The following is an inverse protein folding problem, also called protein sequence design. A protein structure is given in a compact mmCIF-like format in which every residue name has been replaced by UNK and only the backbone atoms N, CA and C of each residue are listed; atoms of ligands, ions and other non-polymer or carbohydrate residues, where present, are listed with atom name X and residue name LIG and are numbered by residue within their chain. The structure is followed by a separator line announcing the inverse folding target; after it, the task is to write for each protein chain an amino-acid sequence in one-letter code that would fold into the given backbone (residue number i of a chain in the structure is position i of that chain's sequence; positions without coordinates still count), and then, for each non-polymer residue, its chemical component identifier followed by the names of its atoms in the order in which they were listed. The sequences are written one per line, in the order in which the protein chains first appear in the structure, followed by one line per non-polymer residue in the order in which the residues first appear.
data_IF_838566361768
#
_entry.id   IF_838566361768
#
_cell.length_a   1.000
_cell.length_b   1.000
_cell.length_c   1.000
_cell.angle_alpha   90.00
_cell.angle_beta   90.00
_cell.angle_gamma   90.00
#
_symmetry.space_group_name_H-M   'P 1'
#
loop_
_entity.id
_entity.type
_entity.pdbx_description
1 polymer ?
#
# COMPACT_ATOMS: atom_id res chain seq x y z
N UNK A 1 -16.05 -37.92 -36.95
CA UNK A 1 -16.49 -37.27 -35.84
C UNK A 1 -15.62 -36.78 -35.04
N UNK A 2 -14.97 -35.68 -34.51
CA UNK A 2 -13.76 -35.14 -33.55
C UNK A 2 -14.76 -34.61 -32.63
N UNK A 3 -14.93 -34.75 -31.44
CA UNK A 3 -15.08 -33.51 -30.38
C UNK A 3 -13.97 -32.39 -29.85
N UNK A 4 -14.21 -31.21 -29.80
CA UNK A 4 -13.89 -30.04 -29.48
C UNK A 4 -13.87 -30.30 -28.14
N UNK A 5 -13.16 -30.29 -26.91
CA UNK A 5 -13.32 -30.15 -25.48
C UNK A 5 -12.40 -28.58 -25.71
N UNK A 6 -14.38 -28.14 -25.08
CA UNK A 6 -14.48 -26.62 -25.04
C UNK A 6 -14.01 -26.55 -23.15
N UNK A 7 -12.78 -25.91 -22.78
CA UNK A 7 -12.37 -25.78 -21.27
C UNK A 7 -13.46 -24.21 -21.25
N UNK A 8 -14.59 -24.62 -20.20
CA UNK A 8 -15.19 -23.09 -19.70
C UNK A 8 -14.25 -22.66 -18.18
N UNK A 9 -13.84 -21.40 -18.99
CA UNK A 9 -13.05 -20.44 -17.75
C UNK A 9 -14.65 -19.85 -16.80
N UNK A 10 -14.40 -20.08 -16.23
CA UNK A 10 -15.02 -20.24 -14.88
C UNK A 10 -14.91 -18.84 -14.38
N UNK A 11 -15.71 -17.57 -14.27
CA UNK A 11 -15.78 -16.18 -14.22
C UNK A 11 -15.62 -16.12 -12.55
N UNK A 12 -14.45 -15.65 -12.02
CA UNK A 12 -14.52 -16.27 -10.16
C UNK A 12 -15.15 -14.79 -10.04
N UNK A 13 -16.52 -15.32 -9.53
CA UNK A 13 -17.15 -13.89 -8.85
C UNK A 13 -16.38 -13.60 -7.60
N UNK A 14 -15.54 -13.04 -6.81
CA UNK A 14 -15.29 -12.84 -5.63
C UNK A 14 -16.56 -11.72 -5.42
N UNK A 15 -17.10 -11.95 -4.62
CA UNK A 15 -18.19 -10.34 -3.79
C UNK A 15 -17.09 -9.61 -3.50
N UNK A 16 -16.75 -8.56 -4.37
CA UNK A 16 -16.13 -7.50 -3.12
C UNK A 16 -17.22 -6.87 -2.73
N UNK A 17 -17.16 -6.98 -1.06
CA UNK A 17 -17.80 -6.41 0.02
C UNK A 17 -17.96 -4.60 -0.92
N UNK A 18 -19.09 -4.09 -0.92
CA UNK A 18 -19.17 -2.63 -1.16
C UNK A 18 -19.04 -2.09 -0.53
N UNK A 19 -18.19 -2.30 0.62
CA UNK A 19 -18.30 -1.08 1.77
C UNK A 19 -17.07 -0.20 1.94
N UNK A 20 -18.05 0.95 1.67
CA UNK A 20 -17.45 2.47 1.04
C UNK A 20 -17.14 3.20 1.98
N UNK A 21 -17.14 2.98 3.45
CA UNK A 21 -17.04 4.05 4.40
C UNK A 21 -15.68 2.94 5.00
N UNK A 22 -14.71 4.43 5.30
CA UNK A 22 -13.67 4.11 5.74
C UNK A 22 -13.55 4.00 7.24
N UNK A 23 -14.23 2.62 7.64
CA UNK A 23 -13.73 2.25 9.29
C UNK A 23 -12.35 3.06 9.56
N UNK A 24 -12.55 3.69 11.11
CA UNK A 24 -11.45 3.89 11.64
C UNK A 24 -10.15 2.71 12.18
N UNK A 25 -9.42 2.45 11.86
CA UNK A 25 -8.57 1.41 12.02
C UNK A 25 -8.24 1.58 13.43
N UNK A 26 -8.56 0.98 14.45
CA UNK A 26 -7.95 0.49 15.53
C UNK A 26 -7.06 -0.59 15.94
N UNK A 27 -5.98 -0.62 16.34
CA UNK A 27 -5.32 -1.36 16.66
C UNK A 27 -4.53 -1.33 18.41
N UNK A 28 -4.50 -2.57 19.02
CA UNK A 28 -3.28 -2.39 19.82
C UNK A 28 -2.00 -1.56 19.76
N UNK A 29 -1.50 -0.61 20.64
CA UNK A 29 -0.35 -0.28 20.72
C UNK A 29 0.54 -1.19 21.19
N UNK A 30 2.03 -1.62 20.27
CA UNK A 30 2.99 -2.01 20.41
C UNK A 30 3.83 -1.48 21.48
N UNK A 31 3.83 -2.01 22.54
CA UNK A 31 4.84 -1.79 23.57
C UNK A 31 6.52 -1.87 23.23
N UNK A 32 7.05 -2.78 22.34
CA UNK A 32 8.47 -2.56 22.14
C UNK A 32 8.59 -1.62 21.00
N UNK A 33 7.59 -1.25 20.56
CA UNK A 33 8.08 0.38 20.03
C UNK A 33 7.78 1.93 20.38
N UNK A 34 8.62 1.96 21.36
CA UNK A 34 9.61 3.31 21.84
C UNK A 34 9.34 4.52 21.20
N UNK A 35 9.24 5.74 21.33
CA UNK A 35 9.75 6.69 20.86
C UNK A 35 10.24 7.67 21.89
N UNK A 36 11.29 8.51 22.17
CA UNK A 36 11.76 9.39 23.00
C UNK A 36 11.49 10.78 22.43
N UNK A 37 10.46 10.69 21.16
CA UNK A 37 10.40 12.33 21.04
C UNK A 37 8.93 12.15 21.11
N UNK A 38 8.20 13.56 21.14
CA UNK A 38 6.65 14.13 21.30
C UNK A 38 6.12 13.45 19.30
N UNK A 39 4.80 13.01 19.59
CA UNK A 39 4.18 13.00 18.61
C UNK A 39 4.21 14.46 18.06
N UNK A 40 4.90 14.12 16.23
CA UNK A 40 3.97 14.97 15.01
C UNK A 40 2.44 15.98 15.55
N UNK A 41 1.79 16.94 15.74
CA UNK A 41 0.92 17.51 15.36
C UNK A 41 -0.13 16.49 14.14
N UNK A 42 -1.07 15.86 14.55
CA UNK A 42 -1.97 15.48 13.29
C UNK A 42 -2.01 15.98 12.58
N UNK A 43 -2.50 17.10 12.66
CA UNK A 43 -2.80 18.33 10.83
C UNK A 43 -1.35 18.16 10.31
N UNK A 44 -0.50 18.26 11.06
CA UNK A 44 0.76 18.35 10.23
C UNK A 44 1.53 16.99 9.43
N UNK A 45 1.49 15.96 9.80
CA UNK A 45 1.04 14.77 9.71
C UNK A 45 0.64 14.50 8.58
N UNK A 46 -0.69 15.03 8.33
CA UNK A 46 -1.54 14.57 7.48
C UNK A 46 -1.69 15.68 6.09
N UNK A 47 -0.85 16.86 6.39
CA UNK A 47 -0.77 18.10 5.33
C UNK A 47 0.74 17.98 5.19
N UNK A 48 1.66 18.06 5.51
CA UNK A 48 2.81 17.94 4.97
C UNK A 48 3.39 16.99 3.90
N UNK A 49 3.28 16.63 2.87
CA UNK A 49 3.56 15.44 2.39
C UNK A 49 4.36 15.16 1.12
N UNK A 50 5.14 14.23 0.50
CA UNK A 50 5.46 14.28 -0.33
C UNK A 50 4.47 12.66 -1.00
N UNK A 51 3.48 13.04 -1.98
CA UNK A 51 3.05 12.17 -2.54
C UNK A 51 2.93 12.96 -4.36
N UNK A 52 4.13 12.36 -4.78
CA UNK A 52 4.12 13.16 -6.33
C UNK A 52 3.30 12.84 -7.71
N UNK A 53 2.58 11.69 -7.22
CA UNK A 53 1.35 11.22 -8.22
C UNK A 53 0.38 12.39 -8.23
N UNK A 54 0.47 13.18 -7.50
CA UNK A 54 -0.67 14.31 -7.07
C UNK A 54 0.00 15.99 -7.78
N UNK A 55 1.58 15.90 -7.07
CA UNK A 55 2.20 17.05 -7.46
C UNK A 55 3.51 16.89 -6.38
N UNK A 56 4.50 18.09 -6.87
CA UNK A 56 5.25 18.13 -6.17
C UNK A 56 5.87 19.08 -4.90
N UNK A 57 4.54 20.07 -4.96
CA UNK A 57 4.28 21.01 -3.27
C UNK A 57 4.14 19.72 -2.04
N UNK A 58 4.55 21.08 -1.08
CA UNK A 58 4.21 19.74 0.47
C UNK A 58 2.78 19.52 0.83
N UNK A 59 1.96 20.72 -0.39
CA UNK A 59 0.40 20.29 0.61
C UNK A 59 -0.37 20.08 -0.60
N UNK A 60 -0.37 18.70 0.07
CA UNK A 60 -1.26 18.07 -1.39
C UNK A 60 -1.93 17.02 -0.99
N UNK A 61 -2.68 16.95 0.22
CA UNK A 61 -3.30 15.92 1.05
C UNK A 61 -4.78 16.33 0.38
N UNK A 62 -5.03 17.80 0.31
CA UNK A 62 -6.48 18.00 -0.25
C UNK A 62 -6.78 17.06 -1.87
N UNK A 63 -5.52 17.44 -2.79
CA UNK A 63 -5.35 16.90 -3.79
C UNK A 63 -5.67 15.23 -3.83
N UNK A 64 -4.86 14.64 -3.07
CA UNK A 64 -5.29 13.41 -2.93
C UNK A 64 -6.72 12.86 -2.29
N UNK A 65 -6.61 13.45 -1.37
CA UNK A 65 -8.19 13.35 -0.47
C UNK A 65 -9.54 13.11 -1.65
N UNK A 66 -9.70 14.23 -2.66
CA UNK A 66 -10.18 14.65 -3.98
C UNK A 66 -10.36 13.51 -4.71
N UNK A 67 -9.17 13.04 -5.32
CA UNK A 67 -8.65 12.24 -6.59
C UNK A 67 -8.76 11.04 -6.53
N UNK A 68 -8.31 10.53 -5.28
CA UNK A 68 -7.83 8.89 -4.55
C UNK A 68 -8.74 8.07 -4.75
N UNK A 69 -9.45 7.10 -5.16
CA UNK A 69 -9.81 6.38 -4.73
C UNK A 69 -9.59 4.89 -4.73
N UNK A 70 -9.30 4.75 -2.86
CA UNK A 70 -8.31 3.86 -2.15
C UNK A 70 -9.51 2.58 -1.76
N UNK A 71 -10.58 2.68 -1.97
CA UNK A 71 -11.69 1.34 -2.41
C UNK A 71 -12.60 1.34 -3.32
N UNK A 72 -12.73 0.23 -4.16
CA UNK A 72 -12.08 -1.43 -3.88
C UNK A 72 -10.59 -0.55 -3.80
N UNK A 73 -9.57 -2.08 -4.00
CA UNK A 73 -8.13 -1.80 -4.16
C UNK A 73 -7.65 -3.20 -3.78
N UNK A 74 -7.15 -3.64 -5.17
CA UNK A 74 -6.70 -5.01 -5.15
C UNK A 74 -4.94 -4.73 -5.34
N UNK A 75 -4.74 -5.59 -4.26
CA UNK A 75 -3.14 -5.63 -4.08
C UNK A 75 -2.58 -6.93 -4.69
N UNK A 76 -1.56 -7.01 -5.60
CA UNK A 76 -1.26 -7.97 -6.70
C UNK A 76 -0.27 -8.82 -5.44
N UNK A 77 0.36 -9.52 -5.56
CA UNK A 77 1.40 -10.31 -4.82
C UNK A 77 1.91 -11.72 -6.12
N UNK A 78 2.99 -11.29 -6.28
CA UNK A 78 3.68 -12.30 -7.24
C UNK A 78 5.34 -12.49 -7.54
N UNK A 79 5.34 -12.98 -8.69
CA UNK A 79 7.37 -12.86 -8.72
C UNK A 79 7.38 -14.76 -8.65
N UNK A 80 8.56 -14.53 -7.25
CA UNK A 80 9.21 -15.97 -7.06
C UNK A 80 8.58 -15.75 -5.70
N UNK A 81 7.38 -17.02 -6.11
CA UNK A 81 6.28 -16.80 -4.93
C UNK A 81 5.88 -18.18 -5.50
N UNK A 82 5.67 -19.00 -4.14
CA UNK A 82 4.34 -20.26 -4.13
C UNK A 82 3.21 -20.01 -4.32
N UNK A 83 2.99 -18.96 -3.82
CA UNK A 83 1.18 -18.71 -3.38
C UNK A 83 0.97 -16.84 -4.05
N UNK A 84 1.01 -16.95 -5.35
CA UNK A 84 0.57 -15.90 -5.97
C UNK A 84 -0.67 -15.35 -5.32
N UNK A 85 -1.32 -14.58 -4.86
CA UNK A 85 -2.47 -13.71 -4.43
C UNK A 85 -2.77 -12.37 -5.00
N UNK A 86 -3.92 -12.23 -5.53
CA UNK A 86 -4.79 -10.91 -6.01
C UNK A 86 -5.62 -11.30 -4.58
N UNK A 87 -5.67 -10.23 -3.96
CA UNK A 87 -6.79 -10.01 -2.90
C UNK A 87 -7.44 -8.16 -2.51
N UNK A 88 -8.24 -7.79 -2.09
CA UNK A 88 -8.90 -6.76 -2.12
C UNK A 88 -8.35 -6.19 -0.70
N UNK A 89 -7.73 -4.68 -0.53
CA UNK A 89 -7.14 -4.18 0.60
C UNK A 89 -7.64 -4.43 1.90
N UNK A 90 -9.41 -4.47 1.80
CA UNK A 90 -10.48 -4.88 3.14
C UNK A 90 -9.92 -6.22 3.36
N UNK A 91 -9.76 -7.30 2.67
CA UNK A 91 -9.47 -8.83 2.46
C UNK A 91 -8.51 -8.68 3.47
N UNK A 92 -7.22 -8.32 2.72
CA UNK A 92 -6.02 -8.28 3.34
C UNK A 92 -5.99 -7.85 4.86
N UNK A 93 -6.76 -6.49 4.94
CA UNK A 93 -6.35 -6.14 6.35
C UNK A 93 -7.19 -6.79 7.30
N UNK A 94 -8.43 -7.33 6.54
CA UNK A 94 -9.09 -8.03 7.61
C UNK A 94 -8.41 -9.87 7.51
N UNK A 95 -7.30 -9.98 6.92
CA UNK A 95 -6.59 -11.34 6.95
C UNK A 95 -5.41 -11.30 8.14
N UNK A 96 -4.92 -9.65 8.98
CA UNK A 96 -3.82 -9.44 9.31
C UNK A 96 -4.11 -9.13 11.08
N UNK A 97 -3.37 -9.05 11.72
CA UNK A 97 -3.37 -8.93 12.79
C UNK A 97 -2.27 -7.11 12.93
N UNK A 98 -3.49 -6.25 12.95
CA UNK A 98 -3.12 -4.96 13.03
C UNK A 98 -2.27 -4.57 14.26
N UNK A 99 -1.23 -3.72 14.51
CA UNK A 99 -0.65 -2.91 15.35
C UNK A 99 -0.67 -1.45 15.44
N UNK A 100 -0.38 -0.80 16.29
CA UNK A 100 -0.11 0.66 16.46
C UNK A 100 1.56 0.38 16.70
N UNK A 101 2.26 1.57 15.64
CA UNK A 101 3.94 1.46 16.36
C UNK A 101 4.20 2.98 16.49
N UNK A 102 5.19 3.57 17.35
CA UNK A 102 5.49 4.99 17.29
C UNK A 102 7.34 4.86 16.53
N UNK A 103 6.66 5.95 15.18
CA UNK A 103 8.02 5.40 14.35
C UNK A 103 8.76 7.36 14.02
N UNK A 104 9.91 6.99 13.99
CA UNK A 104 10.05 8.81 13.61
C UNK A 104 10.40 8.56 12.20
N UNK A 105 9.67 8.68 10.94
CA UNK A 105 9.85 9.18 9.79
C UNK A 105 10.67 10.07 9.36
N UNK A 106 11.65 9.94 8.76
CA UNK A 106 12.91 11.00 8.27
C UNK A 106 12.68 10.80 6.80
N UNK A 107 12.46 12.00 6.42
CA UNK A 107 12.58 12.84 4.84
C UNK A 107 14.16 12.66 4.32
N UNK A 108 14.37 12.51 3.41
CA UNK A 108 15.68 12.79 2.95
C UNK A 108 16.09 14.46 2.66
N UNK A 109 14.84 15.27 2.50
CA UNK A 109 14.61 16.28 2.47
C UNK A 109 15.14 17.15 3.91
N UNK A 110 15.69 16.59 4.60
CA UNK A 110 16.16 17.08 5.90
C UNK A 110 15.06 17.73 6.94
N UNK A 111 13.84 17.09 6.93
CA UNK A 111 12.80 17.05 7.89
C UNK A 111 12.20 15.78 8.55
N UNK A 112 11.99 15.57 9.74
CA UNK A 112 11.44 14.43 10.17
C UNK A 112 9.94 14.62 11.14
N UNK A 113 9.04 13.58 11.31
CA UNK A 113 8.04 13.47 11.87
C UNK A 113 8.04 11.79 13.21
N UNK A 114 7.29 12.38 14.65
CA UNK A 114 7.06 11.45 14.90
C UNK A 114 5.62 10.79 14.53
N UNK A 115 5.25 9.97 14.29
CA UNK A 115 3.98 9.11 13.60
C UNK A 115 3.62 7.64 14.63
N UNK A 116 2.22 7.53 14.98
CA UNK A 116 1.80 6.58 15.11
C UNK A 116 1.25 5.99 14.15
N UNK A 117 1.82 4.89 13.82
CA UNK A 117 1.72 4.15 11.94
C UNK A 117 0.26 2.77 13.00
N UNK A 118 -0.72 2.47 12.15
CA UNK A 118 -1.37 1.39 12.05
C UNK A 118 -1.19 0.59 10.86
N UNK A 119 -1.05 -0.97 11.49
CA UNK A 119 -0.31 -1.62 10.08
C UNK A 119 -0.27 -2.72 10.78
N UNK A 120 0.30 -4.06 9.84
CA UNK A 120 1.41 -5.15 10.42
C UNK A 120 2.39 -5.19 9.58
N UNK A 121 3.34 -6.19 10.54
CA UNK A 121 4.81 -6.24 9.81
C UNK A 121 4.48 -6.78 8.73
N UNK A 122 5.74 -6.60 7.41
CA UNK A 122 5.74 -6.47 5.87
C UNK A 122 6.00 -8.19 6.14
N UNK A 123 6.70 -8.98 6.97
CA UNK A 123 6.98 -10.42 7.18
C UNK A 123 5.49 -11.23 6.98
N UNK A 124 4.77 -10.76 7.54
CA UNK A 124 3.52 -11.70 7.57
C UNK A 124 2.74 -11.55 5.42
N UNK A 125 2.99 -10.21 5.35
CA UNK A 125 2.80 -10.68 4.18
C UNK A 125 3.57 -11.66 2.93
N UNK A 126 4.98 -11.28 3.31
CA UNK A 126 6.09 -12.57 2.82
C UNK A 126 5.94 -13.50 3.39
N UNK A 127 5.28 -13.94 4.50
CA UNK A 127 5.05 -15.22 5.14
C UNK A 127 3.76 -15.98 4.15
N UNK A 128 2.93 -15.17 4.34
CA UNK A 128 1.30 -15.52 3.54
C UNK A 128 1.95 -15.98 2.12
N UNK A 129 3.19 -15.24 1.04
CA UNK A 129 3.02 -15.50 -0.37
C UNK A 129 4.21 -16.71 -0.34
N UNK A 130 5.03 -17.41 0.22
CA UNK A 130 5.57 -18.13 0.35
C UNK A 130 6.96 -18.03 -0.37
N UNK A 131 8.04 -17.02 -0.63
CA UNK A 131 8.83 -16.96 -1.72
C UNK A 131 9.60 -18.02 -1.66
N UNK A 132 9.99 -18.13 -2.78
CA UNK A 132 10.74 -19.11 -3.42
C UNK A 132 12.32 -19.03 -2.72
N UNK A 133 13.11 -20.28 -2.64
CA UNK A 133 14.52 -20.16 -2.08
C UNK A 133 15.06 -19.20 -3.06
N UNK A 134 15.14 -19.05 -3.86
CA UNK A 134 15.82 -17.69 -5.26
C UNK A 134 15.93 -16.56 -4.85
N UNK A 135 14.50 -16.11 -4.07
CA UNK A 135 13.91 -14.86 -4.10
C UNK A 135 14.99 -13.95 -3.01
N UNK A 136 15.72 -12.66 -3.58
CA UNK A 136 16.29 -11.88 -2.76
C UNK A 136 16.02 -10.95 -2.71
N UNK A 137 14.80 -10.27 -3.10
CA UNK A 137 14.75 -8.78 -3.20
C UNK A 137 12.55 -9.03 -3.68
N UNK A 138 12.51 -8.11 -2.49
CA UNK A 138 11.11 -7.32 -2.44
C UNK A 138 10.99 -6.31 -3.58
N UNK A 139 9.91 -6.16 -4.48
CA UNK A 139 9.76 -5.32 -5.01
C UNK A 139 8.16 -4.45 -4.97
N UNK A 140 8.26 -3.49 -4.80
CA UNK A 140 6.73 -3.07 -4.09
C UNK A 140 6.66 -1.90 -5.95
N UNK A 141 5.13 -2.03 -6.12
CA UNK A 141 5.07 -0.41 -7.41
C UNK A 141 3.58 0.02 -6.42
N UNK A 142 3.73 1.43 -7.08
CA UNK A 142 2.59 1.99 -6.40
C UNK A 142 1.58 2.02 -7.94
N UNK A 143 0.27 2.58 -7.92
CA UNK A 143 -0.58 2.45 -9.06
C UNK A 143 -0.26 3.64 -10.15
N UNK A 144 -0.12 3.61 -11.35
CA UNK A 144 -0.27 3.94 -12.58
C UNK A 144 -1.44 4.93 -13.12
N UNK A 145 -2.06 5.20 -12.97
CA UNK A 145 -3.03 5.73 -13.19
C UNK A 145 -3.47 7.45 -13.13
N UNK A 146 -2.74 8.21 -14.65
CA UNK A 146 -2.62 9.53 -14.36
C UNK A 146 -4.09 10.05 -14.75
N UNK A 147 -5.35 9.51 -14.66
CA UNK A 147 -6.38 9.90 -14.64
C UNK A 147 -6.96 10.29 -12.76
N UNK A 148 -6.71 9.26 -12.22
CA UNK A 148 -6.66 9.34 -10.78
C UNK A 148 -5.79 10.05 -10.30
N UNK A 149 -4.78 10.59 -10.61
CA UNK A 149 -3.47 11.27 -10.28
C UNK A 149 -2.41 11.90 -11.08
N UNK A 150 -3.18 13.16 -11.89
CA UNK A 150 -2.21 14.37 -12.68
C UNK A 150 -0.55 14.48 -12.85
N UNK A 151 -0.44 14.42 -11.17
CA UNK A 151 1.67 14.33 -11.68
C UNK A 151 1.98 13.49 -12.49
N UNK A 152 1.89 11.62 -12.44
CA UNK A 152 1.97 10.88 -13.31
C UNK A 152 2.23 11.26 -14.95
N UNK A 153 0.89 12.14 -15.55
CA UNK A 153 1.27 12.36 -16.49
C UNK A 153 2.17 14.19 -17.13
N UNK A 154 1.85 14.93 -15.85
CA UNK A 154 2.68 16.19 -15.70
C UNK A 154 4.19 16.07 -15.68
N UNK A 155 4.52 14.75 -14.76
CA UNK A 155 5.93 15.26 -14.49
C UNK A 155 6.82 14.15 -15.06
N UNK A 156 7.13 14.57 -16.55
CA UNK A 156 7.52 12.89 -17.30
C UNK A 156 9.25 13.07 -16.81
N UNK A 157 9.58 13.61 -16.33
CA UNK A 157 10.74 13.85 -15.54
C UNK A 157 11.12 12.12 -14.72
N UNK A 158 10.06 11.69 -14.46
CA UNK A 158 10.24 10.63 -13.19
C UNK A 158 9.50 9.53 -13.83
N UNK A 159 10.56 8.66 -13.93
CA UNK A 159 9.87 6.85 -14.77
C UNK A 159 8.72 6.09 -13.96
N UNK A 160 7.29 6.82 -14.12
CA UNK A 160 6.00 5.93 -13.35
C UNK A 160 5.61 4.62 -13.77
N UNK A 161 4.79 4.02 -13.13
CA UNK A 161 4.73 4.22 -11.33
C UNK A 161 5.79 4.30 -10.78
N UNK A 162 5.36 4.38 -9.11
CA UNK A 162 6.49 4.74 -8.43
C UNK A 162 7.28 3.16 -7.85
N UNK A 163 8.24 3.12 -7.84
CA UNK A 163 8.73 1.53 -7.74
C UNK A 163 10.24 1.70 -6.95
N UNK A 164 9.78 0.65 -5.70
CA UNK A 164 10.80 0.48 -4.60
C UNK A 164 11.04 -0.56 -4.52
N UNK A 165 12.60 -1.42 -4.21
CA UNK A 165 12.44 -2.72 -3.50
C UNK A 165 13.72 -2.90 -2.19
N UNK A 166 12.90 -3.79 -1.61
CA UNK A 166 13.93 -4.16 -0.41
C UNK A 166 14.85 -5.67 -0.48
N UNK A 167 15.75 -6.10 0.58
CA UNK A 167 16.26 -6.91 0.55
C UNK A 167 15.71 -8.32 1.03
N UNK A 168 15.61 -9.16 0.79
CA UNK A 168 14.89 -10.12 1.57
C UNK A 168 15.63 -10.70 2.98
#
# INVERSE_FOLDING_TARGET
AGAAIGGAILPWAGAASADTERAALTAPRNEAYEIDRALTPEDLNIKYNNFYEFGSQKQISDAANRELKPRPWQIEIGGMVENPITLDVDELIAKMTLEERLYRHRCVEAWSMTVPWVGFPLRKLVDMAAPLSGAKFLRMETFGDPKMASGIGSQPWYPWPYVEGLSM
#
